data_IF_967207615037
#
_entry.id   IF_967207615037
#
_cell.length_a   1.000
_cell.length_b   1.000
_cell.length_c   1.000
_cell.angle_alpha   90.00
_cell.angle_beta   90.00
_cell.angle_gamma   90.00
#
_symmetry.space_group_name_H-M   'P 1'
#
loop_
_entity.id
_entity.type
_entity.pdbx_description
1 polymer ?
#
# COMPACT_ATOMS: atom_id res chain seq x y z
N UNK A 1 87.69 -32.22 25.28
CA UNK A 1 87.28 -33.10 24.25
C UNK A 1 86.32 -32.95 24.30
N UNK A 2 85.35 -33.28 23.13
CA UNK A 2 83.63 -32.63 22.88
C UNK A 2 82.81 -33.65 23.89
N UNK A 3 81.60 -32.58 24.73
CA UNK A 3 80.09 -33.14 25.05
C UNK A 3 78.88 -32.42 23.80
N UNK A 4 78.59 -33.82 23.44
CA UNK A 4 77.67 -33.48 22.28
C UNK A 4 76.00 -33.29 23.36
N UNK A 5 75.58 -32.26 23.04
CA UNK A 5 73.84 -31.43 23.72
C UNK A 5 73.54 -31.88 22.68
N UNK A 6 72.24 -32.61 23.08
CA UNK A 6 70.97 -32.94 22.13
C UNK A 6 70.37 -31.44 21.46
N UNK A 7 69.33 -31.43 20.36
CA UNK A 7 68.85 -30.67 19.79
C UNK A 7 67.80 -30.56 20.53
N UNK A 8 66.78 -29.38 20.57
CA UNK A 8 65.73 -29.44 21.27
C UNK A 8 64.59 -29.72 19.94
N UNK A 9 63.45 -30.34 19.58
CA UNK A 9 62.30 -30.33 19.32
C UNK A 9 61.73 -29.00 19.25
N UNK A 10 61.30 -28.36 18.00
CA UNK A 10 60.15 -27.01 18.22
C UNK A 10 59.04 -27.94 17.65
N UNK A 11 58.20 -27.82 18.62
CA UNK A 11 56.23 -27.94 18.05
C UNK A 11 56.51 -27.17 16.95
N UNK A 12 54.87 -27.47 16.08
CA UNK A 12 54.48 -26.74 14.90
C UNK A 12 53.52 -25.91 15.70
N UNK A 13 53.48 -24.64 15.76
CA UNK A 13 52.33 -23.45 16.46
C UNK A 13 51.04 -24.18 15.11
N UNK A 14 50.30 -24.33 15.97
CA UNK A 14 48.45 -24.76 15.21
C UNK A 14 48.15 -23.39 15.15
N UNK A 15 48.22 -22.89 14.09
CA UNK A 15 47.32 -21.36 13.19
C UNK A 15 45.94 -22.30 13.11
N UNK A 16 45.43 -21.65 14.24
CA UNK A 16 43.56 -21.72 14.51
C UNK A 16 43.26 -20.69 13.17
N UNK A 17 42.51 -21.36 12.09
CA UNK A 17 41.96 -20.93 10.98
C UNK A 17 40.99 -20.95 11.57
N UNK A 18 40.63 -18.86 11.76
CA UNK A 18 38.82 -18.45 11.67
C UNK A 18 38.05 -18.89 10.26
N UNK A 19 37.66 -20.63 10.56
CA UNK A 19 36.61 -20.50 9.05
C UNK A 19 35.56 -19.27 9.73
N UNK A 20 35.26 -18.68 9.22
CA UNK A 20 34.15 -17.87 9.01
C UNK A 20 33.25 -18.27 8.51
N UNK A 21 32.52 -18.58 9.23
CA UNK A 21 31.28 -19.68 8.70
C UNK A 21 30.24 -18.17 7.58
N UNK A 22 30.61 -18.98 6.88
CA UNK A 22 29.82 -18.38 5.68
C UNK A 22 28.26 -18.68 6.36
N UNK A 23 27.57 -17.16 6.96
CA UNK A 23 25.99 -16.95 6.98
C UNK A 23 25.14 -17.76 5.60
N UNK A 24 24.60 -19.06 6.09
CA UNK A 24 23.58 -19.35 5.08
C UNK A 24 22.93 -18.23 4.54
N UNK A 25 22.54 -18.21 2.94
CA UNK A 25 21.39 -16.58 2.38
C UNK A 25 20.30 -16.97 3.58
N UNK A 26 20.10 -15.82 4.19
CA UNK A 26 18.36 -15.52 4.92
C UNK A 26 17.71 -15.72 3.96
N UNK A 27 16.72 -17.07 3.89
CA UNK A 27 15.34 -17.14 2.85
C UNK A 27 14.64 -15.98 2.92
N UNK A 28 13.63 -15.13 2.77
CA UNK A 28 12.58 -15.30 2.33
C UNK A 28 11.79 -15.97 2.86
N UNK A 29 10.83 -15.53 4.58
CA UNK A 29 9.51 -16.46 5.15
C UNK A 29 8.98 -17.51 3.66
N UNK A 30 8.86 -18.93 4.16
CA UNK A 30 7.69 -19.32 3.14
C UNK A 30 6.34 -18.67 2.96
N UNK A 31 5.95 -18.89 1.54
CA UNK A 31 4.62 -17.94 1.54
C UNK A 31 3.36 -18.41 2.84
N UNK A 32 3.03 -16.97 3.16
CA UNK A 32 2.29 -16.82 4.27
C UNK A 32 0.76 -16.17 3.41
N UNK A 33 -0.10 -16.43 4.09
CA UNK A 33 -1.55 -16.01 3.80
C UNK A 33 -1.48 -14.67 4.62
N UNK A 34 -1.22 -12.99 4.21
CA UNK A 34 -1.66 -12.09 4.74
C UNK A 34 -3.13 -11.56 4.91
N UNK A 35 -4.06 -11.19 6.23
CA UNK A 35 -5.06 -10.63 6.67
C UNK A 35 -4.94 -9.23 6.80
N UNK A 36 -5.26 -8.43 5.78
CA UNK A 36 -5.67 -7.14 6.84
C UNK A 36 -6.89 -6.31 5.97
N UNK A 37 -7.69 -6.08 7.12
CA UNK A 37 -8.72 -5.29 6.74
C UNK A 37 -9.55 -6.18 5.94
N UNK A 38 -10.15 -5.68 5.00
CA UNK A 38 -10.91 -6.42 4.03
C UNK A 38 -9.97 -7.11 2.83
N UNK A 39 -8.80 -7.18 3.09
CA UNK A 39 -7.37 -7.84 1.98
C UNK A 39 -7.50 -8.85 2.76
N UNK A 40 -7.42 -10.16 1.75
CA UNK A 40 -6.36 -11.31 2.03
C UNK A 40 -5.68 -11.89 0.46
N UNK A 41 -4.83 -12.13 0.88
CA UNK A 41 -4.01 -12.62 -0.48
C UNK A 41 -2.27 -13.36 0.36
N UNK A 42 -2.13 -14.10 -0.82
CA UNK A 42 -0.58 -15.13 -0.08
C UNK A 42 0.34 -14.07 -0.88
N UNK A 43 1.75 -14.27 -0.34
CA UNK A 43 2.78 -13.85 -1.16
C UNK A 43 3.88 -14.44 -1.01
N UNK A 44 5.27 -14.44 -1.80
CA UNK A 44 5.81 -15.17 -2.09
C UNK A 44 7.04 -14.24 -2.65
N UNK A 45 8.88 -14.98 -2.89
CA UNK A 45 8.95 -14.13 -3.06
C UNK A 45 10.45 -15.63 -4.13
N UNK A 46 10.48 -14.95 -5.44
CA UNK A 46 11.13 -15.88 -6.18
C UNK A 46 12.45 -15.25 -7.04
N UNK A 47 13.36 -15.46 -7.36
CA UNK A 47 14.28 -15.48 -8.28
C UNK A 47 13.74 -14.82 -9.76
N UNK A 48 12.56 -15.60 -10.25
CA UNK A 48 11.86 -14.81 -11.35
C UNK A 48 10.68 -14.09 -11.44
N UNK A 49 10.03 -13.77 -10.39
CA UNK A 49 9.10 -12.99 -10.33
C UNK A 49 8.45 -11.97 -9.25
N UNK A 50 10.17 -11.64 -8.77
CA UNK A 50 10.48 -10.91 -7.66
C UNK A 50 9.54 -11.46 -6.42
N UNK A 51 8.99 -10.11 -5.59
CA UNK A 51 7.92 -10.61 -5.15
C UNK A 51 6.37 -9.98 -5.73
N UNK A 52 5.83 -11.58 -5.63
CA UNK A 52 4.74 -12.27 -5.92
C UNK A 52 3.50 -11.99 -5.21
N UNK A 53 1.94 -11.18 -5.39
CA UNK A 53 1.26 -11.15 -4.78
C UNK A 53 0.25 -12.47 -5.75
N UNK A 54 -0.66 -13.23 -4.31
CA UNK A 54 -1.65 -14.96 -5.09
C UNK A 54 -2.93 -14.69 -4.81
N UNK A 55 -3.71 -14.88 -4.91
CA UNK A 55 -5.15 -15.35 -4.65
C UNK A 55 -5.38 -13.61 -3.90
N UNK A 56 -5.19 -12.30 -4.77
CA UNK A 56 -5.68 -11.50 -3.86
C UNK A 56 -7.34 -11.39 -4.05
N UNK A 57 -7.74 -11.01 -2.85
CA UNK A 57 -9.34 -10.75 -2.52
C UNK A 57 -9.21 -9.20 -1.67
N UNK A 58 -10.58 -8.48 -2.05
CA UNK A 58 -11.05 -7.76 -1.36
C UNK A 58 -12.24 -7.21 -1.25
N UNK A 59 -13.04 -7.50 0.13
CA UNK A 59 -14.24 -7.63 0.74
C UNK A 59 -14.71 -8.89 0.17
N UNK A 60 -13.39 -9.58 0.30
CA UNK A 60 -13.70 -11.24 -0.03
C UNK A 60 -14.41 -11.76 -1.82
N UNK A 61 -14.15 -10.80 -2.87
CA UNK A 61 -14.27 -10.85 -4.08
C UNK A 61 -13.10 -10.90 -4.56
N UNK A 62 -12.61 -11.97 -5.02
CA UNK A 62 -11.57 -11.94 -6.35
C UNK A 62 -11.74 -10.84 -7.06
N UNK A 63 -9.76 -10.58 -7.15
CA UNK A 63 -9.33 -9.41 -8.24
C UNK A 63 -8.50 -9.71 -8.50
N UNK A 64 -7.04 -10.57 -8.41
CA UNK A 64 -6.33 -10.57 -8.84
C UNK A 64 -5.60 -12.39 -8.72
N UNK A 65 -5.50 -13.34 -9.22
CA UNK A 65 -5.32 -14.73 -9.53
C UNK A 65 -3.60 -14.03 -8.82
N UNK A 66 -3.00 -12.93 -9.79
CA UNK A 66 -1.53 -13.12 -8.99
C UNK A 66 -1.37 -11.31 -9.91
N UNK A 67 -0.42 -10.92 -9.00
CA UNK A 67 0.61 -9.57 -9.31
C UNK A 67 1.85 -10.00 -9.26
N UNK A 68 2.63 -9.91 -10.32
CA UNK A 68 4.27 -10.29 -10.31
C UNK A 68 4.97 -9.14 -10.89
N UNK A 69 6.16 -9.03 -10.81
CA UNK A 69 6.99 -8.29 -11.36
C UNK A 69 8.20 -8.85 -11.68
N UNK A 70 8.10 -9.16 -12.98
CA UNK A 70 8.78 -10.22 -14.03
C UNK A 70 10.23 -10.11 -14.23
N UNK A 71 10.44 -8.74 -14.84
CA UNK A 71 11.81 -8.58 -15.02
C UNK A 71 11.93 -6.85 -15.31
N UNK A 72 12.87 -6.21 -14.89
CA UNK A 72 13.35 -4.71 -15.38
C UNK A 72 14.51 -4.62 -16.70
N UNK A 73 13.99 -4.32 -17.92
CA UNK A 73 14.85 -3.96 -18.81
C UNK A 73 15.96 -2.64 -18.96
N UNK A 74 16.84 -2.77 -18.96
CA UNK A 74 17.71 -1.55 -18.93
C UNK A 74 18.82 -1.56 -20.10
N UNK A 75 18.40 -0.57 -20.62
CA UNK A 75 18.96 0.09 -21.84
C UNK A 75 19.96 0.79 -21.34
N UNK A 76 21.37 1.33 -21.98
CA UNK A 76 22.17 2.45 -21.64
C UNK A 76 22.19 3.27 -22.99
N UNK A 77 22.61 4.38 -23.52
CA UNK A 77 23.06 5.19 -24.15
C UNK A 77 23.93 4.67 -24.66
N UNK A 78 23.98 3.90 -26.63
CA UNK A 78 25.15 3.30 -27.30
C UNK A 78 25.42 2.18 -27.09
N UNK A 79 24.48 1.45 -25.67
CA UNK A 79 24.23 -0.09 -25.36
C UNK A 79 26.14 -0.17 -24.31
N UNK A 80 26.68 0.90 -23.89
CA UNK A 80 27.52 1.18 -23.75
C UNK A 80 28.05 0.05 -22.38
N UNK A 81 26.92 -0.15 -21.75
CA UNK A 81 26.73 -1.12 -20.64
C UNK A 81 25.65 -2.21 -20.66
N UNK A 82 25.56 -2.37 -21.49
CA UNK A 82 23.99 -2.97 -21.59
C UNK A 82 23.45 -3.57 -22.91
N UNK A 83 22.72 -3.90 -23.01
CA UNK A 83 21.18 -4.26 -22.41
C UNK A 83 20.90 -5.37 -21.11
N UNK A 84 20.40 -5.25 -20.23
CA UNK A 84 19.92 -6.28 -19.28
C UNK A 84 18.58 -6.50 -19.03
N UNK A 85 18.27 -7.55 -18.47
CA UNK A 85 17.44 -8.04 -17.99
C UNK A 85 17.09 -8.19 -16.97
N UNK A 86 17.24 -7.46 -15.61
CA UNK A 86 17.08 -7.63 -14.36
C UNK A 86 16.09 -8.30 -13.52
N UNK A 87 16.47 -9.39 -12.85
CA UNK A 87 15.18 -9.94 -12.13
C UNK A 87 15.40 -10.31 -10.39
N UNK A 88 14.50 -9.24 -9.76
CA UNK A 88 14.45 -9.18 -8.58
C UNK A 88 14.08 -10.88 -8.00
N UNK A 89 14.34 -10.87 -6.55
CA UNK A 89 13.96 -12.10 -5.61
C UNK A 89 15.08 -13.00 -5.78
N UNK A 90 16.40 -12.90 -6.57
CA UNK A 90 17.14 -13.82 -5.82
C UNK A 90 17.95 -13.60 -5.19
N UNK A 91 18.63 -13.02 -4.74
CA UNK A 91 19.51 -12.26 -3.77
C UNK A 91 18.85 -11.27 -2.39
N UNK A 92 17.84 -11.31 -1.85
CA UNK A 92 17.44 -10.31 -1.45
C UNK A 92 18.19 -9.44 0.01
N UNK A 93 18.22 -8.61 0.14
CA UNK A 93 18.93 -7.75 1.03
C UNK A 93 18.41 -7.02 1.94
N UNK A 94 18.66 -7.04 3.50
CA UNK A 94 18.55 -5.95 4.46
C UNK A 94 18.10 -5.17 4.19
N UNK A 95 16.63 -4.31 4.76
CA UNK A 95 16.03 -3.21 5.02
C UNK A 95 16.40 -2.49 5.71
N UNK A 96 17.05 -1.20 5.93
CA UNK A 96 17.58 -0.70 6.91
C UNK A 96 16.65 0.04 7.74
N UNK A 97 15.80 0.53 7.30
CA UNK A 97 14.80 1.58 8.09
C UNK A 97 13.40 0.65 8.51
N UNK A 98 13.49 -0.75 7.72
CA UNK A 98 12.87 -1.82 8.25
C UNK A 98 13.70 -2.65 9.18
N UNK A 99 14.81 -2.47 9.97
CA UNK A 99 15.04 -3.17 11.56
C UNK A 99 16.04 -4.29 10.49
N UNK A 100 16.42 -4.50 9.32
CA UNK A 100 17.07 -4.97 8.73
C UNK A 100 16.38 -6.21 8.32
N UNK A 101 15.44 -5.92 8.16
CA UNK A 101 14.55 -6.96 7.75
C UNK A 101 14.27 -7.26 6.05
N UNK A 102 14.42 -9.01 5.40
CA UNK A 102 14.35 -8.83 4.18
C UNK A 102 13.20 -8.72 3.30
N UNK A 103 12.20 -8.72 4.55
CA UNK A 103 10.48 -8.13 3.84
C UNK A 103 10.18 -7.58 4.81
N UNK A 104 10.01 -6.20 4.00
CA UNK A 104 9.27 -4.47 4.92
C UNK A 104 7.61 -5.46 5.06
N UNK A 105 7.39 -5.08 5.72
CA UNK A 105 6.09 -5.04 6.33
C UNK A 105 5.87 -4.01 7.30
N UNK A 106 4.76 -3.20 6.81
CA UNK A 106 4.33 -2.36 7.63
C UNK A 106 3.03 -1.31 7.68
N UNK A 107 2.50 -0.87 8.57
CA UNK A 107 0.89 -0.01 8.03
C UNK A 107 1.13 1.19 8.39
N UNK A 108 0.46 2.02 7.82
CA UNK A 108 0.81 3.22 7.95
C UNK A 108 -0.11 4.92 7.63
N UNK A 109 -0.79 5.87 7.77
CA UNK A 109 -1.25 6.34 7.00
C UNK A 109 -0.77 7.77 6.31
N UNK A 110 -1.38 7.78 5.09
CA UNK A 110 -1.29 8.73 4.26
C UNK A 110 -2.50 9.58 3.34
N UNK A 111 -2.61 10.89 3.54
CA UNK A 111 -3.86 11.61 3.41
C UNK A 111 -4.93 10.97 3.72
N UNK A 112 -4.88 10.53 5.40
CA UNK A 112 -5.79 10.48 5.75
C UNK A 112 -6.68 8.80 5.69
N UNK A 113 -5.86 8.18 5.06
CA UNK A 113 -5.67 6.69 4.45
C UNK A 113 -5.25 5.80 5.48
N UNK A 114 -5.25 4.89 5.69
CA UNK A 114 -4.49 3.48 5.95
C UNK A 114 -3.95 2.82 4.53
N UNK A 115 -2.78 2.34 4.74
CA UNK A 115 -2.19 1.36 3.99
C UNK A 115 -1.29 0.65 4.45
N UNK A 116 -1.31 -0.27 4.03
CA UNK A 116 -0.97 -1.66 4.05
C UNK A 116 0.80 -2.02 3.21
N UNK A 117 2.07 -1.74 3.22
CA UNK A 117 3.49 -1.63 2.84
C UNK A 117 3.71 -3.12 2.84
N UNK A 118 4.14 -3.86 1.76
CA UNK A 118 5.06 -5.07 1.68
C UNK A 118 5.76 -4.96 0.21
N UNK A 119 7.48 -5.07 0.89
CA UNK A 119 8.06 -5.20 0.14
C UNK A 119 9.72 -5.41 0.25
N UNK A 120 10.88 -5.54 -0.65
CA UNK A 120 11.83 -6.12 -0.72
C UNK A 120 12.90 -5.67 -1.24
N UNK A 121 14.02 -5.78 -0.92
CA UNK A 121 15.16 -4.59 -1.67
C UNK A 121 16.18 -5.85 -2.29
N UNK A 122 16.46 -5.73 -3.41
CA UNK A 122 17.54 -6.22 -4.08
C UNK A 122 18.80 -5.31 -4.40
N UNK A 123 20.04 -5.88 -4.49
CA UNK A 123 21.19 -5.13 -5.34
C UNK A 123 21.40 -5.84 -6.51
N UNK A 124 21.81 -5.49 -7.62
CA UNK A 124 22.34 -5.83 -8.74
C UNK A 124 23.26 -4.68 -9.61
N UNK A 125 24.18 -5.40 -9.52
CA UNK A 125 25.42 -4.55 -10.58
C UNK A 125 25.26 -3.50 -8.97
N UNK A 126 25.51 -2.61 -9.71
CA UNK A 126 25.74 -0.97 -8.69
C UNK A 126 23.99 -0.52 -8.42
N UNK A 127 22.91 -1.20 -8.62
CA UNK A 127 21.67 -0.65 -8.30
C UNK A 127 21.12 -1.21 -7.32
N UNK A 128 20.61 -0.47 -6.50
CA UNK A 128 20.03 -0.62 -5.41
C UNK A 128 18.30 -0.64 -5.61
N UNK A 129 17.71 -1.17 -5.30
CA UNK A 129 16.30 -1.74 -5.76
C UNK A 129 15.27 -1.99 -4.73
N UNK A 130 14.62 -1.37 -4.37
CA UNK A 130 13.68 -1.71 -4.00
C UNK A 130 11.93 -1.93 -4.57
N UNK A 131 11.66 -3.03 -4.39
CA UNK A 131 9.85 -3.35 -4.97
C UNK A 131 9.00 -3.39 -3.36
N UNK A 132 7.89 -2.58 -3.98
CA UNK A 132 6.88 -2.63 -3.29
C UNK A 132 5.66 -2.64 -3.67
N UNK A 133 4.24 -3.22 -2.93
CA UNK A 133 3.05 -2.78 -3.08
C UNK A 133 2.27 -2.25 -1.75
N UNK A 134 1.87 -1.40 -1.74
CA UNK A 134 0.95 -0.71 -0.72
C UNK A 134 -0.80 -0.87 -1.28
N UNK A 135 -1.31 -1.49 -0.11
CA UNK A 135 -2.58 -1.93 -0.29
C UNK A 135 -3.09 -1.02 0.94
N UNK A 136 -4.34 -0.38 0.02
CA UNK A 136 -5.16 0.96 1.14
C UNK A 136 -6.36 0.13 1.76
N UNK A 137 -6.44 0.86 2.55
CA UNK A 137 -8.05 0.48 3.43
C UNK A 137 -9.34 -0.02 2.19
N UNK A 138 -9.27 1.42 1.09
CA UNK A 138 -10.52 1.44 0.16
C UNK A 138 -10.30 0.54 -1.33
N UNK A 139 -9.68 -0.34 -0.89
CA UNK A 139 -9.37 -1.25 -1.87
C UNK A 139 -8.69 -0.51 -3.46
N UNK A 140 -7.57 0.27 -3.20
CA UNK A 140 -6.69 0.35 -4.05
C UNK A 140 -5.21 -0.67 -3.57
N UNK A 141 -4.42 -1.17 -4.68
CA UNK A 141 -3.66 -1.94 -4.98
C UNK A 141 -2.39 -0.32 -5.53
N UNK A 142 -1.26 -0.27 -5.23
CA UNK A 142 -0.54 0.27 -5.76
C UNK A 142 0.87 -0.24 -5.76
N UNK A 143 1.60 -0.72 -7.05
CA UNK A 143 3.31 -1.55 -7.24
C UNK A 143 3.98 -0.38 -7.74
N UNK A 144 5.44 -0.33 -7.25
CA UNK A 144 6.17 0.23 -7.14
C UNK A 144 7.40 -0.34 -7.48
N UNK A 145 8.57 0.64 -7.91
CA UNK A 145 9.91 -0.24 -8.04
C UNK A 145 10.49 1.47 -7.84
N UNK A 146 11.52 1.18 -6.93
CA UNK A 146 12.62 2.57 -6.61
C UNK A 146 13.39 1.88 -6.94
N UNK A 147 14.39 2.80 -7.46
CA UNK A 147 16.10 2.45 -8.29
C UNK A 147 17.42 3.64 -7.81
N UNK A 148 18.08 3.06 -7.73
CA UNK A 148 19.30 4.37 -7.62
C UNK A 148 20.25 3.63 -7.78
N UNK A 149 21.31 3.90 -7.90
CA UNK A 149 22.68 3.84 -8.48
C UNK A 149 22.97 3.78 -9.99
N UNK A 150 24.31 3.43 -10.36
CA UNK A 150 24.87 3.85 -11.05
C UNK A 150 25.69 2.71 -11.87
N UNK A 151 25.61 1.84 -12.64
CA UNK A 151 26.28 0.44 -13.14
C UNK A 151 27.38 1.05 -13.99
N UNK A 152 26.94 2.17 -14.75
CA UNK A 152 27.54 3.14 -15.40
C UNK A 152 27.68 4.61 -15.34
N UNK A 153 28.39 5.20 -16.08
CA UNK A 153 28.03 7.07 -15.89
C UNK A 153 28.01 7.47 -16.90
N UNK A 154 26.90 6.62 -17.66
CA UNK A 154 25.83 7.55 -18.92
C UNK A 154 24.22 7.15 -18.67
N UNK A 155 23.52 7.70 -19.28
CA UNK A 155 22.33 7.58 -19.48
C UNK A 155 21.49 6.87 -19.69
N UNK A 156 20.67 6.44 -18.91
CA UNK A 156 19.78 4.88 -19.07
C UNK A 156 18.40 5.22 -19.03
N UNK A 157 17.65 3.88 -19.56
CA UNK A 157 16.83 3.82 -19.03
C UNK A 157 15.55 1.90 -18.52
N UNK A 158 15.34 2.33 -17.61
CA UNK A 158 14.28 0.88 -17.17
C UNK A 158 13.66 1.24 -17.29
N UNK A 159 12.86 -0.59 -18.16
CA UNK A 159 11.23 -1.02 -18.73
C UNK A 159 11.27 -1.73 -17.17
N UNK A 160 10.34 -0.80 -16.64
CA UNK A 160 9.78 -2.24 -14.98
C UNK A 160 8.15 -2.76 -15.53
N UNK A 161 8.33 -4.06 -15.36
CA UNK A 161 7.16 -4.42 -16.30
C UNK A 161 6.18 -5.34 -15.14
N UNK A 162 4.82 -4.85 -14.90
CA UNK A 162 3.93 -5.64 -14.41
C UNK A 162 3.77 -6.40 -15.28
N UNK A 163 2.98 -7.75 -14.51
CA UNK A 163 2.09 -9.03 -14.78
C UNK A 163 1.37 -8.89 -13.54
N UNK A 164 -0.28 -8.41 -14.34
CA UNK A 164 -1.75 -8.82 -13.71
C UNK A 164 -1.94 -9.81 -13.89
N UNK A 165 -2.83 -10.43 -13.36
CA UNK A 165 -3.16 -12.18 -13.92
C UNK A 165 -4.91 -11.51 -12.97
N UNK A 166 -5.42 -11.03 -13.77
CA UNK A 166 -6.93 -10.82 -12.91
C UNK A 166 -7.74 -11.86 -13.07
N UNK A 167 -8.77 -11.96 -11.82
CA UNK A 167 -9.78 -12.67 -11.75
C UNK A 167 -10.75 -12.24 -11.37
N UNK A 168 -11.34 -11.16 -11.76
CA UNK A 168 -12.29 -10.65 -11.35
C UNK A 168 -13.56 -11.50 -11.49
N UNK A 169 -13.91 -11.42 -9.32
CA UNK A 169 -14.83 -12.59 -9.23
C UNK A 169 -15.20 -14.23 -10.00
N UNK A 170 -13.29 -14.24 -10.43
CA UNK A 170 -13.42 -15.69 -11.35
C UNK A 170 -12.20 -15.25 -12.81
N UNK A 171 -12.12 -16.57 -12.90
CA UNK A 171 -11.12 -16.70 -14.33
C UNK A 171 -11.69 -16.29 -15.66
N UNK A 172 -13.08 -16.06 -15.70
CA UNK A 172 -13.96 -16.19 -16.55
C UNK A 172 -14.85 -14.32 -16.27
N UNK A 173 -14.99 -14.44 -18.18
CA UNK A 173 -16.07 -13.17 -18.40
C UNK A 173 -15.06 -11.75 -18.22
N UNK A 174 -13.63 -11.74 -18.12
CA UNK A 174 -12.98 -10.82 -17.47
C UNK A 174 -12.70 -9.89 -18.98
N UNK A 175 -13.04 -8.71 -18.95
CA UNK A 175 -12.32 -7.34 -20.43
C UNK A 175 -11.37 -6.43 -19.91
N UNK A 176 -10.57 -6.56 -21.34
CA UNK A 176 -10.25 -5.59 -20.73
C UNK A 176 -10.73 -4.41 -22.00
N UNK A 177 -10.53 -3.02 -21.02
CA UNK A 177 -11.46 -1.47 -21.06
C UNK A 177 -10.32 -0.32 -21.50
N UNK A 178 -10.20 0.33 -22.54
CA UNK A 178 -9.47 1.39 -22.18
C UNK A 178 -10.86 3.33 -22.58
N UNK A 179 -10.49 3.90 -22.13
CA UNK A 179 -11.41 5.41 -22.06
C UNK A 179 -10.14 5.91 -23.31
N UNK A 180 -11.51 5.84 -24.65
CA UNK A 180 -10.26 6.59 -25.71
C UNK A 180 -10.71 8.28 -25.58
N UNK A 181 -11.19 9.12 -24.64
CA UNK A 181 -11.91 10.20 -24.35
C UNK A 181 -13.42 10.17 -24.79
N UNK A 182 -14.50 8.91 -24.75
CA UNK A 182 -15.93 8.89 -25.28
C UNK A 182 -16.45 7.96 -24.05
N UNK A 183 -15.63 7.56 -23.03
CA UNK A 183 -16.07 6.16 -22.09
C UNK A 183 -15.36 5.03 -22.35
N UNK A 184 -15.07 4.28 -21.74
CA UNK A 184 -14.59 2.93 -21.78
C UNK A 184 -15.09 1.88 -22.90
N UNK A 185 -14.03 1.13 -23.96
CA UNK A 185 -14.31 0.34 -24.91
C UNK A 185 -13.97 -0.87 -24.48
N UNK A 186 -14.54 -1.64 -24.67
CA UNK A 186 -13.69 -3.25 -24.55
C UNK A 186 -12.31 -3.19 -25.69
N UNK A 187 -11.58 -4.05 -25.83
CA UNK A 187 -10.50 -4.31 -26.58
C UNK A 187 -10.56 -5.83 -26.37
N UNK A 188 -10.98 -6.21 -27.72
CA UNK A 188 -11.40 -7.75 -27.63
C UNK A 188 -10.30 -8.66 -28.45
N UNK A 189 -9.28 -8.57 -28.98
CA UNK A 189 -7.88 -9.02 -29.18
C UNK A 189 -7.15 -9.09 -29.01
N UNK A 190 -5.12 -9.50 -28.81
CA UNK A 190 -4.78 -8.76 -27.88
C UNK A 190 -3.63 -7.81 -28.77
N UNK A 191 -3.41 -7.34 -27.47
CA UNK A 191 -3.12 -5.62 -28.48
C UNK A 191 -1.29 -5.51 -27.14
N UNK A 192 -0.77 -4.42 -27.93
CA UNK A 192 -0.03 -3.86 -27.63
C UNK A 192 -0.26 -2.28 -27.85
N UNK A 193 -0.43 -1.47 -26.60
CA UNK A 193 -1.09 -0.11 -27.26
C UNK A 193 -0.22 0.52 -26.19
N UNK A 194 0.63 1.53 -27.05
CA UNK A 194 1.06 2.96 -26.28
C UNK A 194 -0.01 3.25 -24.80
N UNK A 195 0.51 3.32 -24.14
CA UNK A 195 -0.34 3.46 -22.58
C UNK A 195 -1.14 4.97 -22.84
N UNK A 196 0.09 6.18 -23.74
CA UNK A 196 -0.81 7.06 -23.60
C UNK A 196 -2.22 7.13 -24.41
N UNK A 197 -2.28 6.03 -25.62
CA UNK A 197 -3.78 5.89 -26.22
C UNK A 197 -4.63 6.02 -25.20
N UNK A 198 -4.36 5.70 -23.99
CA UNK A 198 -5.76 6.10 -23.05
C UNK A 198 -5.82 7.38 -22.41
N UNK A 199 -7.37 8.05 -22.51
CA UNK A 199 -7.16 9.25 -21.74
C UNK A 199 -7.14 9.75 -20.61
N UNK A 200 -6.88 10.57 -20.09
CA UNK A 200 -6.83 10.81 -18.38
C UNK A 200 -6.22 9.46 -17.96
N UNK A 201 -4.84 8.68 -18.56
CA UNK A 201 -4.73 7.15 -17.80
C UNK A 201 -5.86 5.54 -17.40
N UNK A 202 -7.07 6.31 -17.69
CA UNK A 202 -8.03 5.33 -17.69
C UNK A 202 -7.96 3.84 -18.47
N UNK A 203 -7.58 3.19 -17.67
CA UNK A 203 -7.66 1.26 -18.19
C UNK A 203 -8.70 0.62 -17.33
N UNK A 204 -9.10 -0.42 -17.49
CA UNK A 204 -10.06 -0.88 -16.58
C UNK A 204 -10.01 -2.28 -16.39
N UNK A 205 -9.71 -3.18 -16.19
CA UNK A 205 -10.56 -4.49 -16.23
C UNK A 205 -12.02 -4.81 -15.88
N UNK A 206 -12.80 -5.79 -16.17
CA UNK A 206 -14.19 -5.72 -15.42
C UNK A 206 -14.65 -6.91 -15.88
N UNK A 207 -15.22 -7.57 -14.98
CA UNK A 207 -16.28 -8.40 -14.79
C UNK A 207 -17.37 -8.67 -15.81
N UNK A 208 -17.77 -8.49 -16.99
CA UNK A 208 -19.03 -8.44 -17.81
C UNK A 208 -20.38 -8.87 -16.90
N UNK A 209 -20.43 -9.95 -16.28
CA UNK A 209 -21.23 -10.95 -15.37
C UNK A 209 -21.88 -10.08 -13.75
N UNK A 210 -20.43 -9.36 -12.83
CA UNK A 210 -20.48 -9.08 -12.04
C UNK A 210 -21.03 -7.75 -12.27
N UNK A 211 -20.27 -6.94 -13.24
CA UNK A 211 -19.82 -5.53 -13.09
C UNK A 211 -18.34 -5.14 -12.34
N UNK A 212 -17.92 -6.09 -11.39
CA UNK A 212 -17.05 -5.50 -10.84
C UNK A 212 -15.72 -5.05 -11.62
N UNK A 213 -15.19 -3.92 -11.30
CA UNK A 213 -13.91 -3.33 -12.15
C UNK A 213 -12.95 -2.93 -11.20
N UNK A 214 -11.68 -3.37 -11.85
CA UNK A 214 -10.85 -2.63 -11.28
C UNK A 214 -9.93 -0.98 -12.39
N UNK A 215 -9.82 -0.16 -12.28
CA UNK A 215 -9.23 1.08 -12.63
C UNK A 215 -7.45 0.62 -12.89
N UNK A 216 -7.17 0.72 -13.91
CA UNK A 216 -5.71 0.38 -13.97
C UNK A 216 -4.79 1.93 -14.37
N UNK A 217 -4.41 2.28 -13.34
CA UNK A 217 -3.81 3.86 -13.68
C UNK A 217 -2.30 3.97 -13.76
N UNK A 218 -1.38 3.38 -14.61
CA UNK A 218 -0.08 3.49 -14.87
C UNK A 218 0.49 5.18 -14.50
N UNK A 219 1.87 4.98 -14.17
CA UNK A 219 2.89 6.88 -14.15
C UNK A 219 1.98 7.25 -12.74
N UNK A 220 2.26 6.90 -11.51
CA UNK A 220 1.37 7.24 -10.27
C UNK A 220 2.62 7.54 -9.49
N UNK A 221 3.01 8.98 -8.79
CA UNK A 221 3.55 9.00 -7.87
C UNK A 221 3.44 9.37 -6.57
N UNK A 222 2.72 9.10 -5.76
CA UNK A 222 2.30 9.73 -4.83
C UNK A 222 3.09 8.68 -3.55
N UNK A 223 3.93 8.18 -3.98
CA UNK A 223 4.67 7.37 -2.44
C UNK A 223 6.33 7.93 -2.73
N UNK A 224 7.01 7.77 -1.75
CA UNK A 224 8.59 7.87 -1.50
C UNK A 224 8.70 6.57 -0.31
N UNK A 225 9.98 6.69 -0.56
CA UNK A 225 10.99 5.55 0.17
C UNK A 225 10.91 6.25 1.89
N UNK A 226 10.82 5.36 2.85
CA UNK A 226 10.98 5.36 4.20
C UNK A 226 12.16 6.21 4.85
N UNK A 227 13.14 5.77 4.39
CA UNK A 227 14.32 5.69 4.41
C UNK A 227 14.69 7.42 4.79
N UNK A 228 14.14 8.46 4.62
CA UNK A 228 14.58 9.88 4.82
C UNK A 228 15.03 10.19 3.39
N UNK A 229 15.22 9.08 2.66
CA UNK A 229 15.89 10.17 0.70
C UNK A 229 14.86 10.68 0.06
N UNK A 230 15.56 11.67 -0.28
CA UNK A 230 14.86 12.37 -1.81
C UNK A 230 14.58 11.24 -3.05
N UNK A 231 13.00 11.14 -2.82
CA UNK A 231 12.55 10.10 -4.15
C UNK A 231 12.21 10.85 -5.28
N UNK A 232 12.46 11.03 -6.91
CA UNK A 232 12.24 11.83 -8.31
C UNK A 232 11.46 10.73 -8.62
N UNK A 233 10.07 10.81 -8.37
CA UNK A 233 8.78 10.19 -9.09
C UNK A 233 8.79 10.51 -10.64
N UNK A 234 8.90 9.82 -11.38
CA UNK A 234 8.68 9.69 -13.28
C UNK A 234 7.26 10.10 -13.31
N UNK A 235 6.78 11.37 -13.41
CA UNK A 235 5.86 12.02 -13.57
C UNK A 235 5.81 12.20 -14.96
N UNK A 236 4.75 11.03 -15.71
CA UNK A 236 4.06 11.18 -17.14
C UNK A 236 4.41 9.63 -17.70
N UNK A 237 3.38 9.75 -18.79
CA UNK A 237 2.65 8.75 -19.33
C UNK A 237 3.45 8.19 -20.98
N UNK A 238 4.13 9.11 -21.17
CA UNK A 238 5.19 9.42 -22.58
C UNK A 238 5.86 7.89 -22.28
N UNK A 239 5.90 7.08 -23.35
CA UNK A 239 6.86 5.96 -23.75
C UNK A 239 6.11 4.95 -22.78
N UNK A 240 5.10 4.55 -21.96
CA UNK A 240 4.75 3.04 -21.35
C UNK A 240 3.87 2.59 -22.33
N UNK A 241 4.14 1.60 -21.75
CA UNK A 241 3.27 0.08 -22.72
C UNK A 241 2.36 -0.60 -21.99
N UNK A 242 1.21 -0.41 -22.28
CA UNK A 242 0.07 -1.37 -21.98
C UNK A 242 -0.43 -2.63 -23.02
N UNK A 243 -0.51 -3.84 -22.77
CA UNK A 243 -0.73 -4.98 -22.89
C UNK A 243 -1.55 -5.65 -22.57
N UNK A 244 -2.64 -6.60 -23.32
CA UNK A 244 -3.28 -7.71 -23.34
C UNK A 244 -3.24 -9.34 -23.60
N UNK A 245 -3.27 -10.09 -23.02
CA UNK A 245 -2.72 -11.24 -23.32
C UNK A 245 -4.03 -12.01 -23.26
N UNK A 246 -4.22 -13.23 -23.75
CA UNK A 246 -4.95 -14.46 -23.60
C UNK A 246 -4.29 -15.04 -22.38
N UNK A 247 -4.65 -15.26 -20.89
CA UNK A 247 -4.26 -16.50 -19.90
C UNK A 247 -3.79 -17.67 -20.80
N UNK A 248 -2.48 -17.96 -20.51
CA UNK A 248 -1.94 -19.19 -20.74
C UNK A 248 -1.55 -19.98 -19.51
N UNK A 249 -1.86 -20.86 -18.43
CA UNK A 249 -1.06 -21.74 -17.93
C UNK A 249 0.87 -21.78 -18.20
N UNK A 250 1.01 -22.32 -18.96
CA UNK A 250 2.07 -22.38 -19.60
C UNK A 250 3.18 -20.75 -19.71
N UNK A 251 2.33 -19.75 -19.58
CA UNK A 251 2.96 -18.40 -19.74
C UNK A 251 3.07 -18.03 -18.27
N UNK A 252 2.56 -18.50 -17.41
CA UNK A 252 2.22 -17.92 -15.81
C UNK A 252 3.64 -18.49 -15.50
N UNK A 253 4.98 -18.61 -15.75
CA UNK A 253 5.87 -19.10 -14.88
C UNK A 253 7.65 -18.02 -15.71
N UNK A 254 8.27 -17.31 -15.31
CA UNK A 254 9.41 -16.96 -14.98
C UNK A 254 9.97 -16.16 -16.30
N UNK A 255 9.15 -15.48 -16.45
CA UNK A 255 9.54 -14.43 -17.96
C UNK A 255 11.26 -14.80 -18.56
N UNK A 256 11.11 -15.61 -20.34
CA UNK A 256 12.85 -16.22 -19.40
C UNK A 256 13.57 -16.08 -21.03
N UNK A 257 12.51 -14.05 -21.13
CA UNK A 257 13.36 -13.65 -22.15
C UNK A 257 14.41 -12.50 -21.85
N UNK A 258 15.56 -12.29 -22.86
CA UNK A 258 16.67 -11.40 -22.96
C UNK A 258 16.25 -9.80 -23.06
N UNK A 259 16.83 -8.91 -22.73
CA UNK A 259 16.48 -7.28 -23.02
C UNK A 259 15.80 -7.08 -23.81
N UNK A 260 16.32 -7.54 -25.22
CA UNK A 260 15.47 -7.17 -26.56
C UNK A 260 14.04 -7.62 -26.63
N UNK A 261 13.54 -8.21 -25.39
CA UNK A 261 12.25 -8.71 -26.33
C UNK A 261 11.18 -8.39 -25.11
N UNK A 262 10.30 -7.56 -26.02
CA UNK A 262 8.88 -7.02 -25.03
C UNK A 262 7.72 -8.17 -24.78
N UNK A 263 6.88 -7.85 -24.14
CA UNK A 263 5.48 -8.72 -23.81
C UNK A 263 5.52 -9.63 -25.05
N UNK A 264 5.72 -10.87 -24.78
CA UNK A 264 5.91 -11.77 -26.04
C UNK A 264 4.02 -12.13 -26.47
N UNK A 265 3.95 -13.19 -27.29
CA UNK A 265 2.04 -14.30 -26.82
C UNK A 265 1.29 -12.83 -28.10
N UNK A 266 1.32 -11.81 -28.42
CA UNK A 266 0.58 -11.30 -29.40
C UNK A 266 0.39 -12.10 -30.66
N UNK A 267 -0.26 -13.08 -30.79
CA UNK A 267 -0.51 -13.64 -31.58
C UNK A 267 -1.80 -13.81 -32.23
N UNK A 268 -2.57 -12.88 -31.54
CA UNK A 268 -4.22 -12.32 -31.95
C UNK A 268 -5.34 -13.02 -31.44
N UNK A 269 -5.16 -13.64 -30.27
CA UNK A 269 -6.06 -14.09 -29.75
C UNK A 269 -7.53 -13.66 -29.30
N UNK A 270 -8.19 -14.17 -29.15
CA UNK A 270 -9.67 -13.44 -28.79
C UNK A 270 -9.89 -13.55 -27.34
N UNK A 271 -9.71 -11.94 -26.69
CA UNK A 271 -9.51 -11.90 -25.45
C UNK A 271 -10.86 -10.87 -24.81
N UNK A 272 -12.07 -11.43 -25.66
CA UNK A 272 -12.80 -10.55 -25.20
C UNK A 272 -13.96 -11.81 -24.11
N UNK A 273 -14.09 -11.21 -22.41
CA UNK A 273 -14.69 -12.09 -21.74
C UNK A 273 -14.00 -13.28 -21.40
N UNK A 274 -13.21 -13.51 -21.43
CA UNK A 274 -12.09 -14.53 -21.12
C UNK A 274 -11.13 -14.47 -20.17
N UNK A 275 -10.50 -15.42 -19.80
CA UNK A 275 -8.93 -15.52 -18.54
C UNK A 275 -8.19 -14.35 -19.33
N UNK A 276 -8.01 -13.66 -18.72
CA UNK A 276 -6.53 -12.07 -19.24
C UNK A 276 -5.58 -12.08 -18.48
N UNK A 277 -4.71 -11.62 -19.35
CA UNK A 277 -3.15 -10.95 -18.61
C UNK A 277 -3.21 -9.48 -19.09
N UNK A 278 -3.55 -9.00 -17.86
CA UNK A 278 -2.63 -7.05 -18.17
C UNK A 278 -1.39 -7.01 -17.92
N UNK A 279 -0.71 -6.80 -19.34
CA UNK A 279 0.55 -6.20 -18.97
C UNK A 279 1.10 -5.13 -18.80
N UNK A 280 1.94 -4.45 -17.97
CA UNK A 280 2.40 -2.58 -17.78
C UNK A 280 3.82 -2.63 -17.62
N UNK A 281 4.28 -1.94 -18.65
CA UNK A 281 5.88 -1.52 -19.02
C UNK A 281 5.65 -0.25 -18.93
N UNK A 282 6.25 -0.03 -17.75
CA UNK A 282 6.37 1.33 -16.93
C UNK A 282 8.23 1.96 -17.89
N UNK A 283 8.09 3.22 -18.06
CA UNK A 283 9.57 4.05 -18.41
C UNK A 283 10.04 4.90 -16.86
N UNK A 284 11.45 4.34 -16.95
CA UNK A 284 11.88 4.80 -15.60
C UNK A 284 13.62 5.29 -15.69
N UNK A 285 13.57 6.40 -16.92
CA UNK A 285 14.57 7.18 -16.94
C UNK A 285 15.56 7.60 -15.97
N UNK A 286 17.04 7.71 -16.19
CA UNK A 286 18.15 7.95 -14.85
C UNK A 286 18.59 8.52 -15.96
N UNK A 287 19.46 10.21 -15.55
CA UNK A 287 20.68 10.90 -15.78
C UNK A 287 21.91 10.49 -15.10
N UNK A 288 22.97 10.20 -15.87
CA UNK A 288 24.47 10.28 -15.13
C UNK A 288 24.60 10.99 -14.47
N UNK A 289 23.87 13.14 -14.90
CA UNK A 289 24.17 13.55 -13.99
C UNK A 289 23.65 14.03 -13.14
N UNK A 290 22.95 13.22 -12.62
CA UNK A 290 21.94 13.14 -11.11
C UNK A 290 22.72 12.28 -9.94
N UNK A 291 23.43 11.61 -10.64
CA UNK A 291 24.67 11.53 -9.56
C UNK A 291 23.84 9.35 -9.40
N UNK A 292 24.73 8.39 -8.32
CA UNK A 292 24.17 7.61 -7.78
C UNK A 292 23.04 7.71 -7.03
N UNK A 293 22.86 8.33 -5.80
CA UNK A 293 21.89 8.47 -4.81
C UNK A 293 20.92 8.91 -4.80
N UNK A 294 20.51 9.65 -5.91
CA UNK A 294 19.02 9.65 -5.85
C UNK A 294 18.35 8.50 -6.41
N UNK A 295 17.13 8.46 -5.83
CA UNK A 295 16.01 7.56 -6.12
C UNK A 295 15.10 7.96 -6.69
N UNK A 296 14.99 6.98 -7.87
CA UNK A 296 14.11 7.49 -9.02
C UNK A 296 12.69 6.20 -8.80
N UNK A 297 11.39 6.56 -9.30
CA UNK A 297 10.57 5.61 -8.93
C UNK A 297 9.58 5.34 -9.86
N UNK A 298 8.72 4.34 -10.36
CA UNK A 298 7.52 4.18 -11.32
C UNK A 298 6.68 3.64 -11.08
N UNK A 299 5.55 3.46 -10.97
CA UNK A 299 4.55 2.24 -10.83
C UNK A 299 3.53 2.20 -11.41
N UNK A 300 2.24 1.46 -10.41
CA UNK A 300 1.02 1.05 -11.56
C UNK A 300 0.31 0.92 -9.81
N UNK A 301 -1.09 1.88 -10.25
CA UNK A 301 -2.23 1.78 -9.27
C UNK A 301 -3.13 0.98 -9.79
N UNK A 302 -3.70 0.29 -9.19
CA UNK A 302 -5.31 -0.62 -9.60
C UNK A 302 -5.80 -0.54 -8.39
N UNK A 303 -7.39 0.68 -8.67
CA UNK A 303 -8.29 0.76 -8.12
C UNK A 303 -9.61 0.07 -7.96
N UNK A 304 -10.14 -0.90 -7.10
CA UNK A 304 -11.30 -1.17 -7.39
C UNK A 304 -12.62 -0.41 -7.55
N UNK A 305 -13.73 -0.86 -7.87
CA UNK A 305 -14.83 -0.06 -7.71
C UNK A 305 -15.56 -0.65 -6.09
N UNK A 306 -14.83 -1.08 -5.82
CA UNK A 306 -15.66 -1.85 -4.33
C UNK A 306 -15.58 -0.96 -3.50
N UNK A 307 -16.36 -0.05 -2.79
CA UNK A 307 -16.68 0.70 -2.16
C UNK A 307 -16.50 0.38 -0.85
N UNK A 308 -15.33 1.07 0.01
CA UNK A 308 -15.10 0.54 1.43
C UNK A 308 -16.00 0.35 2.20
N UNK A 309 -16.62 -0.37 3.11
CA UNK A 309 -17.75 -0.36 4.09
C UNK A 309 -17.32 1.08 4.97
N UNK A 310 -18.63 2.09 5.11
CA UNK A 310 -18.46 2.74 5.73
C UNK A 310 -17.74 2.85 6.85
N UNK A 311 -16.85 3.63 7.61
CA UNK A 311 -16.41 3.66 9.09
C UNK A 311 -18.33 3.16 9.93
N UNK A 312 -17.82 2.32 10.86
CA UNK A 312 -18.98 2.20 11.76
C UNK A 312 -19.25 3.80 12.64
N UNK A 313 -20.87 3.36 12.79
CA UNK A 313 -21.59 4.68 13.14
C UNK A 313 -22.69 4.65 13.81
N UNK A 314 -22.40 4.52 14.96
CA UNK A 314 -23.00 3.65 15.89
C UNK A 314 -24.84 4.09 16.12
N UNK A 315 -24.60 5.41 16.53
CA UNK A 315 -25.62 5.95 16.78
C UNK A 315 -26.11 6.68 14.83
N UNK A 316 -25.62 6.83 13.63
CA UNK A 316 -26.07 7.19 12.70
C UNK A 316 -25.88 8.56 12.44
N UNK A 317 -25.21 9.21 13.39
CA UNK A 317 -25.18 10.50 13.23
C UNK A 317 -24.17 11.10 12.41
N UNK A 318 -23.93 10.84 11.15
CA UNK A 318 -22.73 10.81 10.12
C UNK A 318 -20.95 11.48 10.66
N UNK A 319 -20.96 11.15 11.93
CA UNK A 319 -19.65 10.62 12.48
C UNK A 319 -19.18 9.37 12.93
N UNK A 320 -17.86 9.21 12.24
CA UNK A 320 -17.38 7.54 12.69
C UNK A 320 -17.45 7.73 14.18
N UNK A 321 -17.71 6.43 14.52
CA UNK A 321 -17.13 6.30 16.24
C UNK A 321 -15.93 6.40 16.47
N UNK A 322 -14.89 6.25 15.84
CA UNK A 322 -13.45 6.55 16.25
C UNK A 322 -13.08 8.22 16.60
N UNK A 323 -13.73 9.00 15.91
CA UNK A 323 -13.90 10.57 15.97
C UNK A 323 -14.73 10.83 16.58
N UNK A 324 -15.94 10.05 17.49
CA UNK A 324 -17.14 10.36 18.00
C UNK A 324 -16.97 10.85 18.72
N UNK A 325 -17.47 11.87 19.78
CA UNK A 325 -17.50 11.89 21.40
C UNK A 325 -18.62 11.98 21.84
N UNK A 326 -19.60 11.29 21.44
CA UNK A 326 -20.72 10.14 21.74
C UNK A 326 -21.33 8.96 20.77
N UNK A 327 -20.27 8.08 20.48
CA UNK A 327 -20.35 6.81 19.95
C UNK A 327 -22.09 5.94 19.93
N UNK A 328 -22.35 6.82 20.89
CA UNK A 328 -24.09 6.04 20.86
C UNK A 328 -25.12 6.54 21.15
N UNK A 329 -24.92 7.70 20.93
CA UNK A 329 -25.88 9.15 21.45
C UNK A 329 -25.66 10.36 20.01
N UNK A 330 -26.50 10.31 19.04
CA UNK A 330 -26.40 10.83 17.41
C UNK A 330 -26.16 12.62 18.47
N UNK A 331 -24.69 13.59 17.83
CA UNK A 331 -24.80 14.65 17.69
C UNK A 331 -23.65 14.74 16.93
N UNK A 332 -23.74 15.22 15.60
CA UNK A 332 -23.39 14.92 14.58
C UNK A 332 -22.46 16.94 14.56
N UNK A 333 -22.64 17.54 15.46
CA UNK A 333 -22.01 18.78 16.02
C UNK A 333 -21.05 18.76 16.78
N UNK A 334 -20.71 17.53 17.29
CA UNK A 334 -19.64 17.31 18.34
C UNK A 334 -19.30 18.19 19.07
N UNK A 335 -20.16 18.64 19.86
CA UNK A 335 -19.81 20.00 20.61
C UNK A 335 -19.52 19.07 22.26
N UNK A 336 -18.37 19.57 22.29
CA UNK A 336 -17.76 19.24 23.73
C UNK A 336 -17.14 20.80 24.72
N UNK A 337 -17.35 21.33 25.26
CA UNK A 337 -17.81 22.28 26.33
C UNK A 337 -16.59 22.28 26.95
N UNK A 338 -16.24 21.49 27.97
CA UNK A 338 -14.76 21.46 28.83
C UNK A 338 -13.79 21.11 28.03
N UNK A 339 -13.77 19.95 26.70
CA UNK A 339 -12.78 19.63 26.17
C UNK A 339 -12.38 18.46 26.77
N UNK A 340 -12.81 17.65 27.38
CA UNK A 340 -12.80 16.41 28.10
C UNK A 340 -12.79 14.97 27.01
N UNK A 341 -12.93 14.92 26.10
CA UNK A 341 -13.41 13.70 25.26
C UNK A 341 -15.20 13.47 24.81
N UNK A 342 -15.43 13.97 26.01
CA UNK A 342 -16.96 13.63 26.01
C UNK A 342 -17.76 14.59 25.50
N UNK A 343 -18.85 14.25 24.66
CA UNK A 343 -19.84 15.42 24.31
C UNK A 343 -21.02 15.78 25.04
N UNK A 344 -21.24 16.78 24.66
CA UNK A 344 -22.45 17.42 25.97
C UNK A 344 -23.53 16.31 25.73
N UNK A 345 -23.69 15.54 24.81
CA UNK A 345 -25.16 15.09 24.77
C UNK A 345 -25.29 13.82 25.54
N UNK A 346 -23.95 13.38 26.42
CA UNK A 346 -23.55 11.64 26.21
C UNK A 346 -22.74 12.37 28.18
N UNK A 347 -22.38 13.38 28.02
CA UNK A 347 -21.64 13.67 29.05
C UNK A 347 -22.44 14.70 30.32
N UNK A 348 -22.82 13.76 31.55
CA UNK A 348 -23.52 14.41 32.61
C UNK A 348 -22.64 14.85 33.94
N UNK A 349 -21.37 14.50 34.01
CA UNK A 349 -20.48 15.11 34.71
C UNK A 349 -19.95 16.50 34.45
N UNK A 350 -20.75 17.48 35.09
CA UNK A 350 -20.41 18.19 35.46
C UNK A 350 -19.38 19.26 36.09
N UNK A 351 -18.42 18.20 36.36
CA UNK A 351 -17.38 18.77 37.20
C UNK A 351 -16.47 17.58 37.01
N UNK A 352 -16.21 17.18 36.03
CA UNK A 352 -15.00 16.05 35.25
C UNK A 352 -14.37 14.87 36.85
N UNK A 353 -15.03 14.11 37.11
CA UNK A 353 -15.30 13.16 38.06
C UNK A 353 -15.71 11.99 38.39
N UNK A 354 -15.91 11.44 36.89
CA UNK A 354 -16.06 10.01 35.95
C UNK A 354 -17.52 9.86 36.78
N UNK A 355 -18.34 10.72 37.35
CA UNK A 355 -19.37 10.16 37.68
C UNK A 355 -20.47 11.34 37.65
N UNK A 356 -21.76 10.85 37.22
CA UNK A 356 -23.20 12.26 37.19
C UNK A 356 -23.50 11.96 38.29
N UNK A 357 -23.50 12.77 39.07
CA UNK A 357 -24.12 12.61 40.74
C UNK A 357 -25.17 14.22 41.38
N UNK A 358 -25.00 14.00 42.69
CA UNK A 358 -25.28 14.93 43.08
C UNK A 358 -24.61 16.25 43.35
N UNK A 359 -23.64 16.19 42.75
CA UNK A 359 -22.67 17.38 42.84
C UNK A 359 -23.01 17.83 41.76
N UNK A 360 -23.32 17.07 40.49
CA UNK A 360 -23.36 17.56 39.29
C UNK A 360 -25.08 18.27 39.30
N UNK A 361 -25.69 18.13 40.17
CA UNK A 361 -27.18 18.16 40.31
C UNK A 361 -26.98 19.09 40.76
N UNK A 362 -26.21 20.19 41.56
CA UNK A 362 -26.14 21.56 41.93
C UNK A 362 -25.87 22.16 41.04
N UNK A 363 -24.46 21.86 40.51
CA UNK A 363 -23.98 23.09 39.18
C UNK A 363 -25.03 22.86 38.22
N UNK A 364 -25.66 21.76 37.58
CA UNK A 364 -26.60 21.69 36.56
C UNK A 364 -27.78 23.14 37.04
N UNK A 365 -28.49 23.45 38.46
CA UNK A 365 -29.52 24.02 38.71
C UNK A 365 -29.14 25.34 39.01
N UNK A 366 -27.48 25.48 39.30
CA UNK A 366 -27.14 26.89 39.38
C UNK A 366 -26.76 27.39 37.85
N UNK A 367 -26.59 26.23 36.73
CA UNK A 367 -26.39 26.85 35.25
C UNK A 367 -27.90 27.30 34.73
N UNK A 368 -28.97 27.23 35.52
CA UNK A 368 -30.59 27.69 34.83
C UNK A 368 -30.61 28.51 34.52
N UNK A 369 -31.40 28.92 33.24
CA UNK A 369 -31.86 30.21 32.69
C UNK A 369 -30.47 31.28 32.33
N UNK A 370 -29.30 30.28 31.59
CA UNK A 370 -28.01 31.15 31.74
C UNK A 370 -28.20 30.88 29.99
N UNK A 371 -27.56 32.03 29.07
CA UNK A 371 -27.75 31.89 28.21
C UNK A 371 -26.16 30.82 27.63
N UNK A 372 -26.11 30.11 26.60
CA UNK A 372 -24.98 29.26 25.97
C UNK A 372 -24.94 29.52 24.33
N UNK A 373 -23.73 30.31 24.15
CA UNK A 373 -23.50 30.94 23.04
C UNK A 373 -22.58 30.60 22.16
N UNK A 374 -22.21 30.34 21.07
CA UNK A 374 -20.82 29.68 20.20
C UNK A 374 -20.04 31.02 20.40
N UNK A 375 -18.63 30.42 20.31
CA UNK A 375 -17.94 29.05 20.20
C UNK A 375 -18.01 28.15 21.11
N UNK A 376 -18.14 28.47 22.42
CA UNK A 376 -17.96 27.64 24.06
C UNK A 376 -19.36 27.71 24.35
N UNK A 377 -20.12 26.59 24.53
CA UNK A 377 -21.70 26.46 25.13
C UNK A 377 -21.12 26.43 26.60
N UNK A 378 -22.78 26.35 27.33
CA UNK A 378 -22.19 26.19 29.00
C UNK A 378 -22.40 24.17 28.96
N UNK A 379 -21.40 23.74 29.30
CA UNK A 379 -21.16 22.65 30.15
C UNK A 379 -22.90 22.12 30.50
N UNK A 380 -23.59 22.72 31.27
CA UNK A 380 -24.89 22.41 31.62
C UNK A 380 -25.99 22.85 30.48
N UNK A 381 -25.58 22.78 28.94
CA UNK A 381 -26.36 23.11 28.07
C UNK A 381 -26.19 22.09 26.89
N UNK A 382 -26.74 20.81 27.68
CA UNK A 382 -26.44 19.28 27.02
C UNK A 382 -27.22 18.86 25.24
N UNK A 383 -28.20 19.82 25.02
CA UNK A 383 -28.50 19.53 23.42
C UNK A 383 -27.95 21.13 22.81
N UNK A 384 -27.00 22.35 23.39
CA UNK A 384 -26.93 23.00 22.38
C UNK A 384 -27.54 24.06 22.06
N UNK A 385 -28.67 24.33 22.38
CA UNK A 385 -29.62 24.73 22.17
C UNK A 385 -29.75 26.81 22.27
N UNK A 386 -28.67 26.67 22.94
CA UNK A 386 -28.00 28.25 23.20
C UNK A 386 -28.31 29.00 24.57
N UNK A 387 -29.33 28.23 25.49
CA UNK A 387 -29.96 28.48 26.95
C UNK A 387 -30.08 26.98 27.50
N UNK A 388 -30.02 27.12 29.03
CA UNK A 388 -30.15 25.75 30.04
C UNK A 388 -31.23 25.69 30.64
N UNK A 389 -31.64 24.78 30.24
CA UNK A 389 -33.61 24.82 30.72
C UNK A 389 -33.46 23.39 30.65
N UNK A 390 -35.24 23.91 30.81
CA UNK A 390 -36.13 22.37 31.50
C UNK A 390 -35.79 21.17 30.00
N UNK A 391 -35.11 21.12 29.05
CA UNK A 391 -34.37 20.28 27.83
C UNK A 391 -33.53 19.53 28.53
N UNK A 392 -32.41 20.35 28.71
CA UNK A 392 -31.07 20.37 29.50
C UNK A 392 -31.36 19.06 30.75
N UNK A 393 -32.57 19.19 31.57
CA UNK A 393 -32.93 18.68 32.52
C UNK A 393 -33.13 17.42 32.89
N UNK A 394 -33.96 16.94 31.46
CA UNK A 394 -34.57 15.94 30.94
C UNK A 394 -33.54 15.44 30.52
N UNK A 395 -32.32 16.09 29.82
CA UNK A 395 -31.14 14.63 29.24
C UNK A 395 -30.13 14.37 30.68
N UNK A 396 -30.00 15.67 31.45
CA UNK A 396 -29.22 15.43 32.52
C UNK A 396 -29.90 14.10 33.15
N UNK A 397 -31.03 13.68 33.54
CA UNK A 397 -31.59 13.11 34.48
C UNK A 397 -31.28 11.32 34.03
N UNK A 398 -31.28 11.58 32.55
CA UNK A 398 -31.12 10.28 31.70
C UNK A 398 -29.85 9.68 32.62
N UNK A 399 -29.00 10.36 32.75
CA UNK A 399 -27.48 10.07 33.00
C UNK A 399 -27.03 10.14 34.23
N UNK A 400 -28.19 10.51 35.06
CA UNK A 400 -27.62 10.13 36.57
C UNK A 400 -27.13 8.56 37.26
N UNK A 401 -25.78 8.66 37.52
CA UNK A 401 -25.16 7.54 38.17
C UNK A 401 -24.73 7.03 36.65
N UNK A 402 -24.56 7.35 35.55
CA UNK A 402 -23.91 6.92 34.52
C UNK A 402 -22.06 7.53 34.71
N UNK A 403 -21.27 6.89 34.07
CA UNK A 403 -20.16 7.50 33.75
C UNK A 403 -20.63 8.23 32.27
N UNK A 404 -19.66 9.53 32.02
CA UNK A 404 -19.24 10.06 30.73
C UNK A 404 -19.71 9.17 29.51
N UNK A 405 -19.85 9.25 28.72
CA UNK A 405 -19.85 8.74 27.14
C UNK A 405 -20.91 7.92 27.02
N UNK A 406 -20.51 6.55 26.42
CA UNK A 406 -19.06 6.25 25.43
C UNK A 406 -18.57 7.03 24.42
N UNK A 407 -17.24 7.32 24.40
CA UNK A 407 -16.61 8.01 23.00
C UNK A 407 -15.71 7.54 22.84
N UNK A 408 -15.44 7.80 21.38
CA UNK A 408 -14.21 7.29 20.50
C UNK A 408 -12.88 8.16 20.78
N UNK A 409 -13.07 9.43 20.85
CA UNK A 409 -11.91 10.26 21.57
C UNK A 409 -11.48 10.65 22.84
N UNK A 410 -12.25 10.35 22.98
CA UNK A 410 -11.63 10.15 25.10
C UNK A 410 -10.67 9.46 25.22
N UNK A 411 -9.51 9.88 26.63
CA UNK A 411 -7.99 9.24 26.14
C UNK A 411 -8.25 7.46 26.99
#
# INVERSE_FOLDING_TARGET
MKRARGLPRLLPRLILGLLALAASPLAVPAPVTVTWQSWTFDYEVTSTEGLKLRNVTFQGRTLLASLSFPVMRVFYEDDVCGPYADRLGSTVYPISWANDALLAQREFTLDGKQWYEIGIRDEIGNYNLYQVYYLSADGTIDGHIYSKGLQCVVDHVHYADWRMDFDLDGPEDDQILRDAGAGFTPLTTEFDADASTAVNHAWRVRDVTTGLHVDVLPGFDGFSIPDGSTTEPVAGYANHTVFGRLYHSAENAGWTFGPNVQVPYNDGEDIDSTDIVLWYEAYLPHSAAEGSGLWHSTGVRMVSNLVPPPPPDADSDGVPDATDNCTQVANADQIDSDSDGYGNLCDGDLNNNDVTNAQDTVIMRLQLGLPSTPPTYNIADLNANGVVNAQDIVMFRQLLGAPPGPSGVAP
#
